data_IF_009245025790
#
_entry.id   IF_009245025790
#
_cell.length_a   1.000
_cell.length_b   1.000
_cell.length_c   1.000
_cell.angle_alpha   90.00
_cell.angle_beta   90.00
_cell.angle_gamma   90.00
#
_symmetry.space_group_name_H-M   'P 1'
#
loop_
_entity.id
_entity.type
_entity.pdbx_description
1 polymer ?
#
# COMPACT_ATOMS: atom_id res chain seq x y z
N UNK A 1 -0.29 -23.02 3.76
CA UNK A 1 -1.37 -21.78 3.80
C UNK A 1 -1.50 -21.34 2.31
N UNK A 2 -2.76 -21.36 1.64
CA UNK A 2 -3.21 -20.90 0.47
C UNK A 2 -4.34 -20.39 0.63
N UNK A 3 -4.16 -19.26 0.49
CA UNK A 3 -5.46 -17.92 0.35
C UNK A 3 -4.58 -16.75 -0.05
N UNK A 4 -3.61 -16.89 -1.56
CA UNK A 4 -3.58 -16.47 -2.76
C UNK A 4 -4.13 -17.04 -3.88
N UNK A 5 -4.80 -15.18 -4.21
CA UNK A 5 -5.48 -14.99 -5.50
C UNK A 5 -7.38 -15.05 -4.88
N UNK A 6 -8.09 -14.91 -4.23
CA UNK A 6 -9.24 -14.89 -4.08
C UNK A 6 -9.86 -13.45 -4.28
N UNK A 7 -9.15 -12.55 -4.48
CA UNK A 7 -9.58 -11.21 -4.26
C UNK A 7 -10.02 -10.33 -3.69
N UNK A 8 -10.21 -10.47 -2.33
CA UNK A 8 -10.41 -10.30 -0.72
C UNK A 8 -9.11 -9.27 -0.77
N UNK A 9 -7.97 -9.54 -0.37
CA UNK A 9 -7.11 -7.95 -0.46
C UNK A 9 -7.67 -7.15 -1.48
N UNK A 10 -7.79 -6.86 -2.30
CA UNK A 10 -8.02 -6.15 -3.61
C UNK A 10 -9.52 -5.42 -2.99
N UNK A 11 -10.83 -6.08 -2.74
CA UNK A 11 -11.57 -5.98 -2.39
C UNK A 11 -11.17 -5.17 -0.97
N UNK A 12 -10.75 -4.83 -0.26
CA UNK A 12 -10.19 -4.53 0.90
C UNK A 12 -9.71 -3.34 0.74
N UNK A 13 -8.23 -3.29 0.39
CA UNK A 13 -7.91 -1.69 -0.55
C UNK A 13 -8.40 -1.17 -0.80
N UNK A 14 -9.86 -1.50 -1.89
CA UNK A 14 -10.46 -0.54 -2.66
C UNK A 14 -11.29 -0.25 -1.94
N UNK A 15 -12.17 -0.89 -1.25
CA UNK A 15 -13.25 -0.11 0.54
C UNK A 15 -12.75 0.53 0.57
N UNK A 16 -11.18 0.34 1.62
CA UNK A 16 -10.75 1.42 2.35
C UNK A 16 -10.23 2.46 1.26
N UNK A 17 -9.77 2.71 0.31
CA UNK A 17 -9.45 3.76 -0.71
C UNK A 17 -11.05 4.15 -1.14
N UNK A 18 -11.85 3.86 -1.03
CA UNK A 18 -13.09 4.42 -1.44
C UNK A 18 -14.04 5.10 0.19
N UNK A 19 -13.61 4.70 1.55
CA UNK A 19 -14.08 5.21 2.30
C UNK A 19 -12.88 6.21 2.77
N UNK A 20 -11.40 6.56 2.10
CA UNK A 20 -10.47 7.34 2.26
C UNK A 20 -10.94 8.66 1.19
N UNK A 21 -11.49 8.52 0.14
CA UNK A 21 -12.22 9.64 -0.85
C UNK A 21 -13.16 9.66 -0.24
N UNK A 22 -14.32 9.07 0.20
CA UNK A 22 -15.60 9.96 1.00
C UNK A 22 -15.68 10.70 2.12
N UNK A 23 -14.18 10.74 2.78
CA UNK A 23 -13.49 11.72 3.68
C UNK A 23 -12.77 12.98 3.26
N UNK A 24 -13.24 12.79 1.71
CA UNK A 24 -12.09 14.24 1.48
C UNK A 24 -10.29 13.59 1.24
N UNK A 25 -10.13 12.69 1.85
CA UNK A 25 -8.17 12.24 1.57
C UNK A 25 -8.02 12.63 0.38
N UNK A 26 -6.36 13.21 0.22
CA UNK A 26 -6.30 13.46 -0.99
C UNK A 26 -5.16 12.50 -1.82
N UNK A 27 -4.98 11.88 -0.39
CA UNK A 27 -3.80 10.61 -0.73
C UNK A 27 -3.40 9.67 0.49
N UNK A 28 -3.34 8.29 0.29
CA UNK A 28 -3.13 7.35 0.90
C UNK A 28 -1.74 7.10 0.50
N UNK A 29 -1.22 6.76 2.44
CA UNK A 29 0.14 6.54 2.49
C UNK A 29 -0.09 4.56 3.16
N UNK A 30 1.25 4.20 2.70
CA UNK A 30 1.74 2.57 3.50
C UNK A 30 3.00 2.45 3.55
N UNK A 31 3.57 1.77 4.39
CA UNK A 31 4.55 1.39 4.79
C UNK A 31 4.86 -0.10 4.51
N UNK A 32 5.24 -0.61 3.73
CA UNK A 32 5.51 -2.25 3.17
C UNK A 32 7.45 -2.55 3.23
N UNK A 33 7.59 -3.62 3.74
CA UNK A 33 8.86 -4.37 3.81
C UNK A 33 9.18 -4.30 2.49
N UNK A 34 10.26 -3.96 2.49
CA UNK A 34 11.43 -3.68 1.59
C UNK A 34 11.53 -4.91 0.56
N UNK A 35 11.79 -6.02 0.88
CA UNK A 35 11.99 -7.29 0.93
C UNK A 35 10.94 -7.71 0.54
N UNK A 36 9.78 -7.07 0.62
CA UNK A 36 8.41 -7.87 0.23
C UNK A 36 7.99 -7.42 -0.99
N UNK A 37 8.46 -8.20 -1.94
CA UNK A 37 8.52 -7.89 -3.66
C UNK A 37 7.10 -8.25 -4.27
N UNK A 38 5.93 -9.13 -3.46
CA UNK A 38 4.72 -9.52 -4.28
C UNK A 38 3.76 -8.62 -3.40
N UNK A 39 4.18 -7.89 -1.89
CA UNK A 39 3.09 -6.54 -1.72
C UNK A 39 3.39 -5.59 -2.18
N UNK A 40 4.70 -5.33 -2.44
CA UNK A 40 5.05 -3.76 -3.60
C UNK A 40 4.11 -4.29 -4.83
N UNK A 41 4.46 -5.23 -5.49
CA UNK A 41 3.87 -5.37 -7.10
C UNK A 41 2.36 -5.53 -6.49
N UNK A 42 1.63 -5.50 -5.27
CA UNK A 42 0.55 -5.63 -5.15
C UNK A 42 0.13 -4.46 -5.30
N UNK A 43 0.31 -3.54 -4.38
CA UNK A 43 0.04 -2.05 -3.87
C UNK A 43 0.55 -1.25 -5.38
N UNK A 44 1.10 -1.38 -6.18
CA UNK A 44 1.57 -0.61 -7.57
C UNK A 44 0.57 -1.20 -8.31
N UNK A 45 0.20 -2.60 -8.44
CA UNK A 45 -1.14 -2.12 -9.58
C UNK A 45 -2.40 -1.92 -8.70
N UNK A 46 -2.70 -1.30 -7.57
CA UNK A 46 -3.90 -0.42 -7.56
C UNK A 46 -3.37 0.90 -6.88
N UNK A 47 -1.97 1.52 -8.27
CA UNK A 47 -1.73 2.94 -8.17
C UNK A 47 -1.00 3.86 -7.17
N UNK A 48 -0.39 2.48 -6.38
CA UNK A 48 0.67 2.94 -5.54
C UNK A 48 1.97 3.40 -6.12
N UNK A 49 2.60 4.53 -5.56
CA UNK A 49 3.79 4.40 -6.27
C UNK A 49 4.89 4.79 -4.74
N UNK A 50 5.87 4.39 -4.78
CA UNK A 50 7.43 4.94 -4.03
C UNK A 50 7.73 6.62 -3.31
N UNK A 51 7.27 6.96 -1.92
CA UNK A 51 7.44 8.15 -2.08
C UNK A 51 8.54 8.29 -0.97
N UNK A 52 8.90 7.11 -0.01
CA UNK A 52 10.14 7.29 0.31
C UNK A 52 10.61 5.58 0.77
N UNK A 53 11.94 5.94 2.11
CA UNK A 53 12.01 4.55 2.47
C UNK A 53 12.37 5.17 3.71
N UNK A 54 11.94 4.65 5.05
CA UNK A 54 12.40 4.43 6.32
C UNK A 54 13.51 3.24 6.28
N UNK A 55 14.75 3.59 6.91
CA UNK A 55 15.91 2.71 7.50
C UNK A 55 15.20 2.14 8.81
N UNK A 56 15.56 0.98 8.60
CA UNK A 56 15.18 -0.02 9.83
C UNK A 56 13.78 0.63 11.00
N UNK A 57 13.31 -0.03 9.68
CA UNK A 57 11.86 0.88 10.34
C UNK A 57 10.65 -0.88 11.04
N UNK A 58 11.21 -1.66 10.70
CA UNK A 58 10.49 -3.24 11.32
C UNK A 58 12.07 -3.62 12.18
N UNK A 59 11.57 -4.03 13.67
CA UNK A 59 12.92 -4.32 13.97
C UNK A 59 13.56 -6.22 14.46
N UNK A 60 12.52 -6.73 13.79
CA UNK A 60 12.55 -8.67 13.87
C UNK A 60 12.15 -9.26 12.20
N UNK A 61 12.61 -9.71 11.64
CA UNK A 61 14.37 -8.87 11.44
C UNK A 61 14.53 -7.39 11.00
N UNK A 62 15.35 -6.93 11.77
CA UNK A 62 15.63 -5.46 11.10
C UNK A 62 16.18 -5.23 10.09
N UNK A 63 14.73 -4.45 9.12
CA UNK A 63 14.24 -4.31 7.81
C UNK A 63 13.91 -2.67 7.65
N UNK A 64 14.20 -2.05 6.44
CA UNK A 64 13.81 -0.94 5.87
C UNK A 64 12.13 -1.21 5.58
N UNK A 65 11.32 -0.28 5.33
CA UNK A 65 10.11 -0.27 5.26
C UNK A 65 10.37 0.56 3.98
N UNK A 66 9.47 0.09 2.68
CA UNK A 66 9.33 1.75 1.47
C UNK A 66 7.54 1.77 1.63
N UNK A 67 8.31 3.31 1.63
CA UNK A 67 7.05 4.38 1.84
C UNK A 67 6.04 4.29 0.65
N UNK A 68 4.79 3.93 0.54
CA UNK A 68 4.22 4.08 -1.53
C UNK A 68 2.88 5.00 -0.40
N UNK A 69 2.82 5.63 -1.64
CA UNK A 69 1.40 6.42 -1.60
C UNK A 69 0.89 6.45 -3.39
N UNK A 70 -0.38 6.63 -2.78
CA UNK A 70 -1.55 6.83 -3.74
C UNK A 70 -2.34 7.73 -3.97
N UNK A 71 -2.20 8.68 -5.04
CA UNK A 71 -3.31 9.80 -5.20
C UNK A 71 -4.95 9.49 -5.40
N UNK A 72 -5.45 10.03 -4.38
CA UNK A 72 -6.88 9.71 -3.78
C UNK A 72 -7.97 10.80 -4.51
N UNK A 73 -7.66 12.12 -4.86
CA UNK A 73 -7.98 13.21 -5.11
C UNK A 73 -8.65 12.50 -6.77
N UNK A 74 -9.55 13.24 -7.38
CA UNK A 74 -9.78 13.17 -8.63
C UNK A 74 -8.96 13.99 -9.40
N UNK A 75 -7.84 13.21 -10.63
CA UNK A 75 -7.43 13.66 -11.25
C UNK A 75 -8.75 14.63 -12.18
N UNK A 76 -8.51 15.93 -12.06
CA UNK A 76 -9.52 16.72 -12.40
C UNK A 76 -9.76 17.04 -14.27
#
# INVERSE_FOLDING_TARGET
MRARRTGIASRLLDGALAAARSFGGQRAFLEVRASNAGAIAFYERHGFRPAGRRKHYYASPVEDALVLSCGLGEDD
#
